data_IF_223463534812
#
_entry.id   IF_223463534812
#
_cell.length_a   1.000
_cell.length_b   1.000
_cell.length_c   1.000
_cell.angle_alpha   90.00
_cell.angle_beta   90.00
_cell.angle_gamma   90.00
#
_symmetry.space_group_name_H-M   'P 1'
#
loop_
_entity.id
_entity.type
_entity.pdbx_description
1 polymer ?
#
# COMPACT_ATOMS: atom_id res chain seq x y z
N UNK A 1 1.10 6.20 1.04
CA UNK A 1 2.36 5.21 1.76
C UNK A 1 3.78 5.95 1.13
N UNK A 2 3.09 6.37 0.03
CA UNK A 2 4.56 7.05 -0.77
C UNK A 2 4.22 8.46 -1.30
N UNK A 3 4.92 9.30 -2.29
CA UNK A 3 4.98 10.17 -2.78
C UNK A 3 6.07 10.51 -3.73
N UNK A 4 5.91 10.49 -5.71
CA UNK A 4 6.58 10.95 -6.48
C UNK A 4 7.90 11.98 -5.99
N UNK A 5 8.96 11.48 -6.29
CA UNK A 5 10.04 12.65 -6.02
C UNK A 5 10.62 13.89 -7.15
N UNK A 6 10.29 14.88 -6.58
CA UNK A 6 10.55 16.21 -7.68
C UNK A 6 9.27 16.45 -8.54
N UNK A 7 8.35 15.69 -7.95
CA UNK A 7 6.95 15.92 -8.83
C UNK A 7 6.07 17.01 -8.13
N UNK A 8 5.86 18.54 -9.20
CA UNK A 8 4.87 19.39 -8.32
C UNK A 8 4.05 19.07 -7.39
N UNK A 9 3.98 19.34 -6.29
CA UNK A 9 2.90 18.70 -5.17
C UNK A 9 1.44 19.46 -5.72
N UNK A 10 1.14 19.92 -6.58
CA UNK A 10 -0.32 20.31 -7.12
C UNK A 10 -0.88 19.78 -8.63
N UNK A 11 0.57 18.26 -9.08
CA UNK A 11 0.33 18.11 -10.59
C UNK A 11 -0.59 17.47 -10.33
N UNK A 12 -1.71 16.89 -11.21
CA UNK A 12 -2.80 16.24 -11.37
C UNK A 12 -2.40 14.78 -10.86
N UNK A 13 -1.25 14.32 -11.34
CA UNK A 13 -0.48 12.89 -11.04
C UNK A 13 0.24 12.77 -9.79
N UNK A 14 0.27 13.51 -8.98
CA UNK A 14 0.87 13.35 -7.69
C UNK A 14 -0.04 12.78 -6.42
N UNK A 15 0.91 12.15 -5.74
CA UNK A 15 -0.28 11.66 -4.56
C UNK A 15 -0.94 12.43 -3.99
N UNK A 16 -0.64 13.49 -3.57
CA UNK A 16 -0.75 14.75 -3.00
C UNK A 16 -1.98 15.11 -3.88
N UNK A 17 -2.27 15.34 -4.84
CA UNK A 17 -3.52 15.73 -5.56
C UNK A 17 -4.21 14.39 -5.52
N UNK A 18 -4.15 13.28 -5.61
CA UNK A 18 -4.93 12.20 -5.64
C UNK A 18 -5.50 11.81 -4.47
N UNK A 19 -5.27 12.19 -3.25
CA UNK A 19 -5.73 11.71 -1.91
C UNK A 19 -6.45 13.48 -1.91
N UNK A 20 -6.05 14.60 -2.08
CA UNK A 20 -6.71 15.67 -1.90
C UNK A 20 -8.20 15.51 -2.98
N UNK A 21 -8.13 14.78 -3.85
CA UNK A 21 -9.23 15.40 -5.09
C UNK A 21 -10.54 13.84 -4.78
N UNK A 22 -9.88 13.03 -4.53
CA UNK A 22 -10.64 11.54 -4.46
C UNK A 22 -10.83 10.93 -3.03
N UNK A 23 -10.35 11.79 -2.04
CA UNK A 23 -10.76 11.34 -0.58
C UNK A 23 -10.91 12.64 0.21
N UNK A 24 -9.74 13.34 0.29
CA UNK A 24 -10.04 14.06 1.74
C UNK A 24 -10.75 15.64 1.69
N UNK A 25 -11.13 16.10 0.64
CA UNK A 25 -11.77 17.12 0.46
C UNK A 25 -13.19 16.78 0.79
N UNK A 26 -13.84 15.83 0.50
CA UNK A 26 -15.00 15.00 0.47
C UNK A 26 -15.50 14.92 2.21
N UNK A 27 -14.85 14.73 3.08
CA UNK A 27 -14.57 14.24 4.57
C UNK A 27 -14.54 15.23 5.41
N UNK A 28 -14.91 15.13 6.41
CA UNK A 28 -14.73 15.91 7.53
C UNK A 28 -12.98 16.29 8.58
N UNK A 29 -12.46 15.47 7.88
CA UNK A 29 -11.10 15.55 8.52
C UNK A 29 -10.34 16.78 8.64
N UNK A 30 -9.45 16.94 9.33
CA UNK A 30 -8.75 17.64 9.59
C UNK A 30 -7.15 17.37 9.04
N UNK A 31 -7.08 18.89 7.83
CA UNK A 31 -6.15 18.77 7.19
C UNK A 31 -4.86 18.67 7.82
N UNK A 32 -4.77 19.23 9.15
CA UNK A 32 -3.20 18.83 10.65
C UNK A 32 -3.68 17.46 10.17
N UNK A 33 -4.41 16.83 10.16
CA UNK A 33 -4.30 15.20 10.51
C UNK A 33 -3.81 14.29 9.06
N UNK A 34 -3.93 15.39 8.11
CA UNK A 34 -3.31 13.87 7.17
C UNK A 34 -2.29 14.49 6.56
N UNK A 35 -1.21 13.83 6.26
CA UNK A 35 0.08 13.24 6.39
C UNK A 35 0.45 12.49 5.42
N UNK A 36 1.28 13.18 3.78
CA UNK A 36 1.94 12.60 2.99
C UNK A 36 3.25 12.98 2.89
N UNK A 37 4.12 12.27 2.53
CA UNK A 37 5.85 12.86 2.10
C UNK A 37 5.52 13.72 1.41
N UNK A 38 6.75 14.29 1.26
CA UNK A 38 7.05 15.59 0.52
C UNK A 38 8.42 15.02 -0.34
N UNK A 39 7.93 14.73 -1.36
CA UNK A 39 8.76 14.23 -2.22
C UNK A 39 9.71 15.75 -2.81
N UNK A 40 9.03 17.20 -2.64
CA UNK A 40 10.33 17.56 -2.52
C UNK A 40 11.23 18.74 -1.95
N UNK A 41 11.34 17.55 -0.86
CA UNK A 41 11.56 18.33 0.75
C UNK A 41 13.47 18.28 -0.02
N UNK A 42 13.90 19.30 0.26
CA UNK A 42 15.28 19.81 0.19
C UNK A 42 16.52 18.59 0.86
N UNK A 43 15.92 17.88 2.14
CA UNK A 43 16.57 16.55 2.48
C UNK A 43 15.56 15.68 2.36
N UNK A 44 15.54 14.76 1.14
CA UNK A 44 14.57 13.81 1.21
C UNK A 44 14.84 12.26 2.17
N UNK A 45 16.20 12.28 3.05
CA UNK A 45 16.29 11.38 3.94
C UNK A 45 15.69 12.15 5.50
N UNK A 46 15.89 13.37 5.86
CA UNK A 46 15.23 14.00 6.96
C UNK A 46 13.76 14.18 6.70
N UNK A 47 13.47 14.16 5.33
CA UNK A 47 11.63 14.27 5.32
C UNK A 47 11.35 12.57 5.72
N UNK A 48 11.91 11.62 5.22
CA UNK A 48 11.86 10.51 5.97
C UNK A 48 11.78 9.84 7.06
N UNK A 49 12.87 10.21 7.57
CA UNK A 49 12.63 10.23 9.28
C UNK A 49 11.72 10.52 10.39
N UNK A 50 11.36 12.41 9.28
CA UNK A 50 10.33 13.07 10.38
C UNK A 50 9.34 12.64 9.87
N UNK A 51 9.22 11.88 8.77
CA UNK A 51 7.50 11.15 9.03
C UNK A 51 7.28 9.84 9.59
N UNK A 52 8.31 9.51 9.86
CA UNK A 52 8.81 8.17 10.71
C UNK A 52 8.42 8.63 12.07
N UNK A 53 8.66 10.02 12.93
CA UNK A 53 8.43 10.57 13.77
C UNK A 53 7.48 10.37 14.36
N UNK A 54 6.15 11.26 13.20
CA UNK A 54 5.00 11.62 13.39
C UNK A 54 4.31 10.36 13.59
N UNK A 55 4.67 9.34 12.57
CA UNK A 55 3.94 8.12 12.88
C UNK A 55 4.07 7.73 14.39
N UNK A 56 5.23 7.92 15.12
CA UNK A 56 5.48 7.59 16.46
C UNK A 56 5.23 8.48 17.33
N UNK A 57 4.57 9.96 17.14
CA UNK A 57 4.15 10.87 17.79
C UNK A 57 2.76 10.52 17.99
N UNK A 58 2.27 10.06 16.74
CA UNK A 58 0.74 9.56 16.85
C UNK A 58 0.31 8.37 17.48
N UNK A 59 1.13 7.87 18.41
CA UNK A 59 0.99 6.29 18.57
C UNK A 59 1.31 5.03 17.88
N UNK A 60 1.62 4.78 16.28
CA UNK A 60 1.76 4.33 15.65
C UNK A 60 0.77 3.93 14.60
N UNK A 61 0.23 3.40 13.71
CA UNK A 61 -0.91 3.29 12.78
C UNK A 61 -1.71 1.99 13.19
N UNK A 62 -3.04 2.33 13.88
CA UNK A 62 -4.15 1.13 14.49
C UNK A 62 -4.35 0.04 12.97
N UNK A 63 -4.39 0.82 11.74
CA UNK A 63 -5.38 0.33 10.31
C UNK A 63 -3.92 0.55 9.35
N UNK A 64 -3.30 0.00 8.67
CA UNK A 64 -2.66 0.29 7.90
C UNK A 64 -3.17 -0.57 6.45
N UNK A 65 -3.71 0.34 5.58
CA UNK A 65 -4.66 0.06 4.37
C UNK A 65 -3.77 0.45 3.34
N UNK A 66 -3.56 -1.07 2.42
CA UNK A 66 -2.27 -0.77 1.48
C UNK A 66 -3.31 -1.93 -0.25
N UNK A 67 -2.25 -1.88 -1.09
CA UNK A 67 -2.51 -2.73 -1.90
C UNK A 67 -1.21 -3.62 -2.73
N UNK A 68 -1.34 -4.36 -3.30
CA UNK A 68 -0.35 -4.99 -4.06
C UNK A 68 -0.20 -4.85 -5.68
N UNK A 69 1.13 -4.47 -6.01
CA UNK A 69 1.97 -4.46 -7.27
C UNK A 69 1.42 -5.45 -7.90
N UNK A 70 1.99 -5.50 -9.58
CA UNK A 70 2.22 -6.91 -10.21
C UNK A 70 3.16 -7.69 -9.82
N UNK A 71 4.52 -7.10 -9.73
CA UNK A 71 5.53 -7.94 -8.79
C UNK A 71 5.45 -8.19 -7.53
N UNK A 72 4.13 -7.71 -6.56
CA UNK A 72 4.05 -8.20 -5.23
C UNK A 72 4.78 -7.28 -4.79
N UNK A 73 4.89 -5.65 -4.83
CA UNK A 73 5.49 -4.92 -3.46
C UNK A 73 4.14 -4.44 -2.91
N UNK A 74 4.73 -3.60 -1.73
CA UNK A 74 3.84 -3.24 -0.79
C UNK A 74 4.13 -1.60 -0.56
N UNK A 75 3.48 -0.34 -1.12
CA UNK A 75 4.14 1.21 -1.54
C UNK A 75 5.37 0.78 -2.30
N UNK A 76 6.19 1.69 -2.74
CA UNK A 76 7.28 1.35 -3.55
C UNK A 76 8.00 0.50 -2.59
N UNK A 77 7.97 -0.28 -2.03
CA UNK A 77 9.32 -1.53 -1.79
C UNK A 77 9.29 -2.39 -2.67
N UNK A 78 9.77 -2.29 -4.18
CA UNK A 78 10.52 -2.75 -5.14
C UNK A 78 11.07 -4.31 -4.65
N UNK A 79 11.48 -5.58 -5.80
CA UNK A 79 11.86 -6.12 -5.64
C UNK A 79 12.85 -6.69 -4.57
N UNK A 80 13.62 -7.08 -4.07
CA UNK A 80 15.02 -6.86 -3.19
C UNK A 80 15.12 -6.47 -2.30
N UNK A 81 13.84 -5.16 -1.85
CA UNK A 81 13.78 -4.39 -0.62
C UNK A 81 13.62 -4.90 0.52
N UNK A 82 14.61 -4.60 1.46
CA UNK A 82 14.75 -5.40 3.08
C UNK A 82 13.30 -5.10 3.58
N UNK A 83 12.89 -6.42 4.09
CA UNK A 83 11.60 -6.58 4.49
C UNK A 83 11.52 -5.99 6.28
N UNK A 84 12.41 -5.44 6.98
CA UNK A 84 12.93 -4.62 7.70
C UNK A 84 13.06 -3.21 7.57
N UNK A 85 12.75 -2.96 6.28
CA UNK A 85 13.27 -0.93 6.07
C UNK A 85 12.22 -0.48 6.55
N UNK A 86 12.81 0.82 6.83
CA UNK A 86 11.70 1.92 7.30
C UNK A 86 11.88 2.89 5.73
N UNK A 87 11.36 3.74 6.19
CA UNK A 87 10.80 4.77 5.51
C UNK A 87 12.05 5.28 4.33
N UNK A 88 11.85 5.53 3.18
CA UNK A 88 13.22 5.98 2.55
C UNK A 88 13.39 6.57 1.25
N UNK A 89 13.60 6.93 0.47
CA UNK A 89 13.87 7.21 -1.23
C UNK A 89 14.34 5.85 -1.69
N UNK A 90 13.01 5.62 -3.03
CA UNK A 90 13.95 4.60 -3.63
C UNK A 90 13.69 4.46 -4.97
N UNK A 91 14.48 4.13 -5.62
CA UNK A 91 13.87 4.27 -7.10
C UNK A 91 13.15 3.32 -7.86
N UNK A 92 11.69 3.52 -8.69
CA UNK A 92 11.29 2.72 -9.13
C UNK A 92 12.05 1.76 -9.88
N UNK A 93 11.26 0.69 -10.09
CA UNK A 93 12.00 -0.56 -11.22
C UNK A 93 10.97 -0.21 -12.44
N UNK A 94 11.79 -0.96 -13.43
CA UNK A 94 11.28 -1.05 -14.54
C UNK A 94 9.27 -1.00 -15.04
N UNK A 95 9.43 -1.89 -14.18
CA UNK A 95 7.79 -2.16 -14.41
C UNK A 95 6.74 -1.62 -13.70
N UNK A 96 7.11 -1.13 -12.23
CA UNK A 96 6.72 0.36 -12.32
C UNK A 96 6.30 1.50 -12.82
N UNK A 97 7.68 1.89 -13.61
CA UNK A 97 7.28 3.11 -14.76
C UNK A 97 6.66 2.46 -15.81
N UNK A 98 6.55 1.27 -16.61
CA UNK A 98 5.86 0.96 -17.06
C UNK A 98 4.34 0.78 -16.80
N UNK A 99 4.21 0.43 -15.92
CA UNK A 99 2.69 0.33 -14.83
C UNK A 99 2.15 1.67 -14.55
N UNK A 100 3.03 2.63 -14.73
CA UNK A 100 2.26 3.96 -14.23
C UNK A 100 2.39 5.34 -15.53
N UNK A 101 3.54 4.83 -16.71
CA UNK A 101 3.25 5.65 -17.73
C UNK A 101 2.15 6.08 -18.15
N UNK A 102 1.11 5.23 -17.91
CA UNK A 102 -0.21 5.57 -18.47
C UNK A 102 -0.67 6.60 -18.11
N UNK A 103 -0.44 7.37 -16.94
CA UNK A 103 -0.98 8.62 -16.35
C UNK A 103 0.10 9.51 -16.51
N UNK A 104 1.57 9.37 -17.69
CA UNK A 104 2.23 10.20 -17.82
C UNK A 104 2.09 10.61 -19.54
N UNK A 105 1.07 10.74 -20.08
CA UNK A 105 1.01 10.41 -21.79
C UNK A 105 0.90 9.41 -22.13
N UNK A 106 1.82 7.97 -21.44
CA UNK A 106 2.42 7.21 -22.77
C UNK A 106 3.87 7.26 -22.21
N UNK A 107 4.19 8.45 -22.31
CA UNK A 107 5.74 8.68 -22.11
C UNK A 107 6.79 8.09 -20.96
N UNK A 108 7.37 7.31 -21.07
CA UNK A 108 8.26 6.86 -19.95
C UNK A 108 9.00 7.94 -19.75
N UNK A 109 9.81 8.94 -20.17
CA UNK A 109 10.27 9.71 -19.77
C UNK A 109 9.92 10.48 -18.55
N UNK A 110 8.53 11.08 -18.59
CA UNK A 110 8.33 11.34 -17.59
C UNK A 110 7.88 11.37 -16.44
N UNK A 111 7.74 9.99 -16.29
CA UNK A 111 7.35 9.11 -15.49
C UNK A 111 8.72 9.79 -14.11
N UNK A 112 8.12 9.83 -12.88
CA UNK A 112 8.86 10.23 -11.87
C UNK A 112 10.15 8.77 -11.73
N UNK A 113 11.52 8.72 -11.49
CA UNK A 113 12.44 7.65 -11.59
C UNK A 113 12.40 7.49 -10.15
N UNK A 114 12.25 8.20 -8.78
CA UNK A 114 12.32 8.02 -7.48
C UNK A 114 11.01 8.36 -6.92
N UNK A 115 10.58 7.68 -5.50
CA UNK A 115 9.69 7.94 -4.77
C UNK A 115 10.03 8.02 -3.20
N UNK A 116 9.77 8.56 -2.75
CA UNK A 116 9.34 8.32 -1.26
C UNK A 116 8.67 7.64 -0.67
N UNK A 117 9.33 6.55 0.12
CA UNK A 117 8.16 5.33 1.25
C UNK A 117 8.26 5.15 2.14
N UNK A 118 7.45 4.50 2.93
CA UNK A 118 7.13 3.94 3.78
C UNK A 118 8.02 2.37 3.76
N UNK A 119 8.50 2.11 4.31
CA UNK A 119 9.03 0.77 4.41
C UNK A 119 8.47 -0.57 4.84
N UNK A 120 8.91 -1.29 4.57
CA UNK A 120 8.35 -3.07 4.64
C UNK A 120 8.41 -2.75 6.48
N UNK A 121 9.16 -2.84 7.32
CA UNK A 121 9.03 -2.58 8.66
C UNK A 121 8.05 -1.66 9.50
N UNK A 122 7.94 -0.16 8.52
CA UNK A 122 6.98 0.70 9.03
C UNK A 122 5.24 0.31 8.35
N UNK A 123 4.98 -0.77 8.05
CA UNK A 123 3.61 -0.83 7.46
C UNK A 123 3.87 -2.47 8.50
N UNK A 124 5.13 -3.07 8.99
CA UNK A 124 4.43 -4.56 10.03
C UNK A 124 4.25 -3.78 11.07
N UNK A 125 4.89 -2.65 11.15
CA UNK A 125 4.44 -2.00 12.75
C UNK A 125 3.25 -1.49 13.26
N UNK A 126 2.49 -1.45 12.06
CA UNK A 126 0.77 -1.20 12.18
C UNK A 126 0.15 -2.92 13.10
N UNK A 127 -0.65 -1.98 13.84
CA UNK A 127 -1.32 -3.07 14.43
C UNK A 127 -2.34 -3.83 13.96
N UNK A 128 -2.92 -3.94 13.02
CA UNK A 128 -3.84 -4.60 11.87
C UNK A 128 -3.43 -3.85 10.47
N UNK A 129 -3.26 -5.06 9.07
CA UNK A 129 -2.81 -4.33 7.94
C UNK A 129 -3.97 -4.84 7.41
N UNK A 130 -4.59 -4.20 6.44
CA UNK A 130 -5.78 -4.77 5.28
C UNK A 130 -5.22 -4.21 3.76
N UNK A 131 -4.82 -5.68 3.01
CA UNK A 131 -4.29 -5.22 1.56
C UNK A 131 -5.28 -5.52 0.81
N UNK A 132 -6.03 -4.63 -0.06
CA UNK A 132 -7.00 -4.54 -0.85
C UNK A 132 -6.22 -5.33 -2.51
N UNK A 133 -7.43 -6.40 -3.06
CA UNK A 133 -6.59 -7.20 -3.88
C UNK A 133 -7.59 -7.25 -5.01
N UNK A 134 -7.86 -6.74 -6.56
CA UNK A 134 -8.71 -7.04 -7.28
C UNK A 134 -8.06 -6.98 -8.87
N UNK A 135 -8.85 -8.03 -9.42
CA UNK A 135 -8.64 -8.17 -10.71
C UNK A 135 -7.30 -9.07 -10.97
N UNK A 136 -7.41 -9.98 -12.60
CA UNK A 136 -6.42 -10.65 -12.99
C UNK A 136 -5.03 -10.60 -12.69
N UNK A 137 -4.56 -9.60 -13.27
CA UNK A 137 -3.43 -8.87 -13.48
C UNK A 137 -2.81 -8.99 -12.00
N UNK A 138 -3.21 -8.97 -10.58
CA UNK A 138 -2.61 -9.15 -9.72
C UNK A 138 -3.01 -10.63 -8.95
N UNK A 139 -3.38 -11.92 -9.61
CA UNK A 139 -3.92 -13.23 -8.97
C UNK A 139 -2.08 -14.06 -9.01
N UNK A 140 -1.18 -13.53 -9.95
CA UNK A 140 0.06 -14.40 -9.58
C UNK A 140 0.91 -13.49 -8.16
N UNK A 141 1.00 -11.94 -8.36
CA UNK A 141 1.31 -11.70 -6.83
C UNK A 141 0.90 -12.00 -5.81
N UNK A 142 -0.36 -12.12 -5.83
CA UNK A 142 -0.83 -13.02 -4.35
C UNK A 142 -0.95 -13.78 -4.29
N UNK A 143 -0.48 -14.66 -5.53
CA UNK A 143 0.15 -16.60 -5.17
C UNK A 143 1.29 -16.74 -4.53
N UNK A 144 2.10 -15.40 -5.35
CA UNK A 144 3.89 -15.21 -4.42
C UNK A 144 3.51 -14.71 -3.19
N UNK A 145 2.61 -13.81 -2.61
CA UNK A 145 2.64 -13.28 -1.27
C UNK A 145 2.02 -14.34 -0.40
N UNK A 146 1.17 -14.76 -1.02
CA UNK A 146 0.21 -15.93 0.22
C UNK A 146 0.48 -17.45 0.34
N UNK A 147 1.12 -18.19 -1.27
CA UNK A 147 1.43 -19.39 -1.25
C UNK A 147 2.60 -19.99 -0.97
N UNK A 148 3.22 -18.98 -1.64
CA UNK A 148 4.96 -19.15 -1.65
C UNK A 148 5.33 -18.68 -0.35
N UNK A 149 6.46 -18.33 0.19
CA UNK A 149 7.53 -18.27 1.95
C UNK A 149 7.60 -16.69 1.58
N UNK A 150 8.22 -16.19 2.50
CA UNK A 150 8.82 -14.62 2.76
C UNK A 150 9.85 -14.95 1.92
N UNK A 151 9.50 -13.87 0.99
CA UNK A 151 10.62 -13.40 0.32
C UNK A 151 10.48 -12.32 -0.05
N UNK A 152 11.83 -11.36 -0.29
CA UNK A 152 11.99 -10.02 -0.72
C UNK A 152 11.96 -9.20 -1.90
N UNK A 153 11.41 -10.57 -3.05
CA UNK A 153 11.12 -10.35 -4.32
C UNK A 153 9.70 -9.86 -4.01
N UNK A 154 8.62 -9.90 -3.06
CA UNK A 154 7.39 -10.21 -3.30
C UNK A 154 7.10 -10.01 -1.84
N UNK A 155 7.61 -8.35 -1.46
CA UNK A 155 7.06 -7.57 -0.22
C UNK A 155 5.63 -8.34 0.57
N UNK A 156 5.16 -8.03 0.25
CA UNK A 156 3.80 -8.85 0.93
C UNK A 156 3.56 -9.43 1.07
N UNK A 157 4.57 -10.55 1.00
CA UNK A 157 5.06 -12.32 1.81
C UNK A 157 5.20 -11.74 3.08
N UNK A 158 5.96 -10.55 3.16
CA UNK A 158 6.03 -10.29 4.85
C UNK A 158 5.26 -10.34 6.02
N UNK A 159 4.19 -10.03 5.19
CA UNK A 159 2.75 -10.11 6.13
C UNK A 159 2.45 -11.57 6.84
N UNK A 160 3.09 -12.55 6.15
CA UNK A 160 2.56 -14.17 6.23
C UNK A 160 2.95 -13.76 8.10
N UNK A 161 4.27 -12.98 8.59
CA UNK A 161 4.61 -13.10 9.85
C UNK A 161 4.11 -11.91 10.66
N UNK A 162 2.92 -11.40 9.41
CA UNK A 162 2.12 -10.19 11.10
C UNK A 162 1.25 -11.05 11.94
N UNK A 163 0.88 -10.28 12.90
CA UNK A 163 0.23 -10.81 14.24
C UNK A 163 -1.19 -11.10 12.88
N UNK A 164 -1.67 -9.53 12.68
CA UNK A 164 -3.27 -9.42 12.19
C UNK A 164 -3.11 -8.97 10.77
N UNK A 165 -3.39 -9.62 9.90
CA UNK A 165 -3.27 -9.04 8.14
C UNK A 165 -4.44 -9.39 7.84
N UNK A 166 -5.55 -8.93 6.75
CA UNK A 166 -6.49 -9.31 6.47
C UNK A 166 -5.94 -8.87 4.43
N UNK A 167 -6.44 -10.03 3.87
CA UNK A 167 -6.22 -10.04 2.31
C UNK A 167 -7.92 -10.04 1.76
N UNK A 168 -8.10 -8.81 1.11
CA UNK A 168 -9.69 -8.26 0.83
C UNK A 168 -9.68 -8.27 -0.65
N UNK A 169 -9.96 -9.90 -1.57
CA UNK A 169 -9.83 -9.64 -2.88
C UNK A 169 -11.16 -10.05 -3.26
N UNK A 170 -11.28 -9.91 -5.05
CA UNK A 170 -12.23 -10.06 -5.54
C UNK A 170 -12.07 -11.70 -5.96
N UNK A 171 -12.91 -12.30 -6.89
CA UNK A 171 -12.63 -13.32 -7.77
C UNK A 171 -11.16 -13.84 -8.55
N UNK A 172 -11.26 -12.64 -9.15
CA UNK A 172 -10.42 -12.89 -10.57
C UNK A 172 -8.83 -12.29 -10.08
N UNK A 173 -8.52 -11.80 -8.54
CA UNK A 173 -7.33 -12.01 -7.54
C UNK A 173 -7.42 -13.26 -7.32
N UNK A 174 -8.01 -14.31 -7.59
CA UNK A 174 -8.06 -15.43 -6.76
C UNK A 174 -7.25 -16.79 -8.03
N UNK A 175 -6.99 -16.11 -9.07
CA UNK A 175 -7.02 -17.28 -10.23
C UNK A 175 -5.42 -18.10 -10.28
N UNK A 176 -4.29 -17.89 -9.60
CA UNK A 176 -3.56 -18.31 -9.50
C UNK A 176 -3.47 -19.35 -8.12
N UNK A 177 -4.25 -19.01 -7.44
CA UNK A 177 -4.58 -19.83 -5.94
C UNK A 177 -4.75 -21.00 -6.09
N UNK A 178 -4.16 -22.07 -5.08
CA UNK A 178 -4.65 -23.51 -5.01
C UNK A 178 -6.20 -23.37 -4.85
N UNK A 179 -7.04 -24.35 -5.33
CA UNK A 179 -8.62 -24.69 -5.11
C UNK A 179 -9.06 -24.60 -3.42
N UNK A 180 -8.03 -25.81 -3.15
CA UNK A 180 -7.93 -25.85 -1.35
C UNK A 180 -8.26 -24.70 -0.85
N UNK A 181 -6.88 -23.44 -1.20
CA UNK A 181 -6.42 -22.08 -0.29
C UNK A 181 -8.00 -21.38 -0.27
N UNK A 182 -8.18 -21.25 -1.57
CA UNK A 182 -9.67 -20.28 -1.78
C UNK A 182 -10.78 -20.96 -1.41
N UNK A 183 -11.13 -22.54 -0.91
CA UNK A 183 -12.50 -23.39 -0.77
C UNK A 183 -12.28 -23.27 0.99
N UNK A 184 -11.40 -23.16 1.57
CA UNK A 184 -10.96 -22.97 3.39
C UNK A 184 -11.26 -21.81 3.33
N UNK A 185 -11.06 -20.61 2.96
CA UNK A 185 -11.41 -18.85 3.27
C UNK A 185 -13.03 -18.72 2.54
N UNK A 186 -13.05 -19.25 1.51
CA UNK A 186 -14.82 -18.93 1.28
C UNK A 186 -15.83 -19.87 2.40
N UNK A 187 -15.22 -21.15 3.21
CA UNK A 187 -16.11 -21.47 3.61
C UNK A 187 -15.85 -20.69 4.98
N UNK A 188 -14.62 -20.00 5.42
CA UNK A 188 -14.75 -19.19 6.78
C UNK A 188 -15.99 -17.95 6.72
N UNK A 189 -16.17 -17.40 5.42
CA UNK A 189 -16.65 -15.96 4.69
C UNK A 189 -18.00 -15.80 5.93
N UNK A 190 -18.30 -17.06 6.15
CA UNK A 190 -19.94 -16.78 7.02
C UNK A 190 -19.57 -16.28 9.09
N UNK A 191 -18.22 -16.50 9.00
CA UNK A 191 -17.81 -16.00 10.02
C UNK A 191 -17.05 -14.57 9.90
N UNK A 192 -16.34 -14.68 8.95
CA UNK A 192 -15.69 -13.06 8.58
C UNK A 192 -16.44 -12.41 8.07
N UNK A 193 -17.69 -12.60 7.91
CA UNK A 193 -18.75 -11.32 6.79
C UNK A 193 -19.21 -10.53 8.23
N UNK A 194 -19.04 -11.22 9.89
CA UNK A 194 -19.19 -10.83 10.75
C UNK A 194 -18.46 -9.70 11.53
N UNK A 195 -17.33 -9.58 10.37
CA UNK A 195 -16.73 -8.20 10.75
C UNK A 195 -17.27 -6.51 10.35
N UNK A 196 -18.28 -6.85 9.01
CA UNK A 196 -18.91 -6.00 8.42
C UNK A 196 -19.95 -6.06 8.69
N UNK A 197 -20.64 -7.35 8.65
CA UNK A 197 -22.69 -7.45 9.97
C UNK A 197 -22.64 -7.72 10.81
N UNK A 198 -23.88 -6.60 11.94
CA UNK A 198 -23.68 -5.52 11.58
C UNK A 198 -23.30 -4.59 11.36
N UNK A 199 -23.01 -3.54 10.01
CA UNK A 199 -22.65 -2.47 10.06
C UNK A 199 -22.83 -0.86 10.85
N UNK A 200 -21.85 -0.78 11.91
CA UNK A 200 -22.24 0.10 12.93
C UNK A 200 -22.32 1.58 12.29
N UNK A 201 -23.32 2.32 12.68
CA UNK A 201 -23.10 3.92 12.48
C UNK A 201 -23.36 4.88 13.48
N UNK A 202 -22.25 6.06 13.08
CA UNK A 202 -22.39 7.37 14.21
C UNK A 202 -24.02 7.78 14.45
N UNK A 203 -25.09 7.26 13.88
CA UNK A 203 -26.06 8.12 14.16
C UNK A 203 -26.92 7.11 15.28
N UNK A 204 -27.28 8.08 16.29
CA UNK A 204 -27.89 7.34 17.49
C UNK A 204 -29.16 6.28 17.12
N UNK A 205 -29.08 5.47 17.99
CA UNK A 205 -29.89 4.53 17.84
C UNK A 205 -31.60 4.78 18.20
#
# INVERSE_FOLDING_TARGET
>A
MDEYVGLPRNHPESYHSYMWNNFFKHIDIDPNNAHILDGNAPDLQEECDAFEKKIEEAGGIDLFVGGIGPDGHIAFNEPGSSLSSRTRLKTLAMDTILANAKYFDGDLSKVPTMALTVGVGTVMDAREVMILITGAHKAFALYKAIEEGVNHMWTVSAFQQHPRTIFVCDEDATLELRVKTVKYFKGLMHVHNKLVDPLYSMKEN
#
